data_IF_773722739424
#
_entry.id   IF_773722739424
#
_cell.length_a   1.000
_cell.length_b   1.000
_cell.length_c   1.000
_cell.angle_alpha   90.00
_cell.angle_beta   90.00
_cell.angle_gamma   90.00
#
_symmetry.space_group_name_H-M   'P 1'
#
loop_
_entity.id
_entity.type
_entity.pdbx_description
1 polymer ?
#
# COMPACT_ATOMS: atom_id res chain seq x y z
N UNK A 1 10.90 -6.73 19.05
CA UNK A 1 9.89 -6.10 18.37
C UNK A 1 8.64 -6.09 18.78
N UNK A 2 7.95 -5.00 18.87
CA UNK A 2 6.77 -4.71 19.63
C UNK A 2 5.59 -5.93 18.31
N UNK A 3 4.08 -6.09 19.03
CA UNK A 3 2.94 -6.39 17.92
C UNK A 3 3.42 -5.06 16.44
N UNK A 4 3.12 -3.63 17.19
CA UNK A 4 2.93 -2.83 15.90
C UNK A 4 4.41 -2.58 15.07
N UNK A 5 5.68 -2.86 15.42
CA UNK A 5 6.83 -3.77 14.28
C UNK A 5 6.76 -4.23 13.70
N UNK A 6 6.27 -5.34 14.10
CA UNK A 6 5.99 -6.85 13.30
C UNK A 6 4.95 -6.78 11.61
N UNK A 7 3.82 -5.88 12.28
CA UNK A 7 2.67 -5.67 11.86
C UNK A 7 2.95 -4.96 10.84
N UNK A 8 3.79 -3.79 11.06
CA UNK A 8 4.15 -2.75 9.79
C UNK A 8 5.19 -3.15 8.97
N UNK A 9 6.05 -4.91 9.26
CA UNK A 9 6.79 -5.23 8.04
C UNK A 9 5.72 -5.92 7.41
N UNK A 10 4.91 -6.15 8.12
CA UNK A 10 3.89 -7.13 7.30
C UNK A 10 3.62 -5.84 5.83
N UNK A 11 3.18 -5.25 6.72
CA UNK A 11 2.08 -3.73 5.72
C UNK A 11 3.34 -3.41 4.21
N UNK A 12 4.95 -3.25 5.20
CA UNK A 12 5.68 -2.94 4.03
C UNK A 12 5.52 -4.17 2.84
N UNK A 13 5.92 -5.51 3.39
CA UNK A 13 5.93 -7.05 2.20
C UNK A 13 4.35 -6.84 1.30
N UNK A 14 3.69 -6.33 1.72
CA UNK A 14 2.08 -5.68 0.98
C UNK A 14 2.16 -4.82 -0.08
N UNK A 15 2.65 -3.89 1.08
CA UNK A 15 2.72 -2.84 -0.19
C UNK A 15 3.86 -3.17 -1.67
N UNK A 16 4.58 -3.10 -0.80
CA UNK A 16 5.96 -3.86 -2.02
C UNK A 16 5.55 -5.62 -2.92
N UNK A 17 4.99 -6.36 -2.43
CA UNK A 17 4.18 -7.04 -3.50
C UNK A 17 3.41 -6.39 -3.97
N UNK A 18 2.73 -5.66 -3.93
CA UNK A 18 1.19 -4.67 -4.53
C UNK A 18 1.86 -3.90 -5.74
N UNK A 19 2.90 -3.08 -5.42
CA UNK A 19 3.84 -2.33 -6.53
C UNK A 19 4.61 -3.49 -7.36
N UNK A 20 5.04 -4.73 -6.99
CA UNK A 20 5.51 -5.74 -7.72
C UNK A 20 4.46 -6.33 -9.10
N UNK A 21 3.20 -6.39 -8.32
CA UNK A 21 1.96 -6.59 -9.53
C UNK A 21 1.51 -5.75 -10.38
N UNK A 22 1.60 -4.33 -9.83
CA UNK A 22 1.14 -3.43 -9.94
C UNK A 22 1.75 -3.14 -11.78
N UNK A 23 3.43 -3.09 -11.46
CA UNK A 23 5.04 -3.13 -12.47
C UNK A 23 4.72 -4.08 -13.32
N UNK A 24 4.12 -5.21 -12.90
CA UNK A 24 4.34 -6.45 -14.18
C UNK A 24 3.18 -6.92 -14.62
N UNK A 25 1.65 -6.49 -14.41
CA UNK A 25 0.24 -6.92 -14.95
C UNK A 25 -0.01 -5.46 -15.45
N UNK A 26 -0.01 -4.63 -14.87
CA UNK A 26 -0.54 -3.29 -15.08
C UNK A 26 -0.48 -2.20 -16.24
N UNK A 27 1.29 -1.58 -15.45
CA UNK A 27 2.00 -0.77 -16.47
C UNK A 27 2.14 -1.24 -17.67
N UNK A 28 2.34 -2.77 -18.17
CA UNK A 28 2.52 -3.00 -19.45
C UNK A 28 1.69 -2.78 -20.34
N UNK A 29 0.50 -3.25 -19.74
CA UNK A 29 -0.94 -3.28 -20.56
C UNK A 29 -1.40 -1.81 -20.96
N UNK A 30 -1.38 -0.73 -20.45
CA UNK A 30 -1.23 0.66 -19.98
C UNK A 30 -0.11 1.62 -20.70
N UNK A 31 1.14 0.82 -21.10
CA UNK A 31 2.06 1.30 -21.69
C UNK A 31 2.15 0.49 -23.59
N UNK A 32 1.84 -0.41 -23.68
CA UNK A 32 1.11 -1.09 -25.01
C UNK A 32 -0.25 -0.64 -25.68
N UNK A 33 -1.13 0.38 -24.65
CA UNK A 33 -2.40 0.61 -24.89
C UNK A 33 -3.15 -0.18 -25.19
N UNK A 34 -3.54 -1.45 -23.99
CA UNK A 34 -4.21 -2.39 -24.34
C UNK A 34 -5.74 -2.20 -23.73
N UNK A 35 -5.88 -1.02 -22.86
CA UNK A 35 -7.14 -0.44 -22.50
C UNK A 35 -7.72 1.10 -23.26
N UNK A 36 -7.04 0.87 -24.46
CA UNK A 36 -7.33 1.87 -25.33
C UNK A 36 -8.64 1.97 -26.31
N UNK A 37 -9.08 0.45 -25.77
CA UNK A 37 -10.57 0.44 -26.75
C UNK A 37 -11.57 1.45 -26.00
N UNK A 38 -13.08 1.47 -26.73
CA UNK A 38 -14.13 1.78 -25.94
C UNK A 38 -14.61 1.21 -24.71
N UNK A 39 -13.99 -0.06 -24.43
CA UNK A 39 -14.34 -0.60 -22.89
C UNK A 39 -13.14 -0.70 -22.61
N UNK A 40 -11.84 0.19 -22.76
CA UNK A 40 -10.58 -0.17 -21.90
C UNK A 40 -10.93 0.10 -20.46
N UNK A 41 -11.46 1.50 -19.86
CA UNK A 41 -11.99 1.63 -18.75
C UNK A 41 -12.60 0.98 -17.95
N UNK A 42 -13.51 0.19 -18.86
CA UNK A 42 -14.62 -0.60 -17.54
C UNK A 42 -13.61 -2.19 -17.31
N UNK A 43 -12.61 -2.18 -18.62
CA UNK A 43 -11.71 -3.57 -18.46
C UNK A 43 -10.87 -3.70 -17.20
N UNK A 44 -9.96 -2.01 -17.59
CA UNK A 44 -9.08 -1.84 -15.89
C UNK A 44 -9.46 -2.17 -14.89
N UNK A 45 -11.07 -1.35 -14.65
CA UNK A 45 -11.77 -1.35 -13.30
C UNK A 45 -12.38 -2.90 -12.74
N UNK A 46 -12.50 -3.13 -13.69
CA UNK A 46 -13.12 -4.62 -13.32
C UNK A 46 -11.63 -5.39 -12.60
N UNK A 47 -10.07 -5.24 -13.14
CA UNK A 47 -9.16 -6.16 -12.97
C UNK A 47 -8.54 -5.10 -11.68
N UNK A 48 -9.00 -4.05 -11.43
CA UNK A 48 -8.30 -3.53 -10.19
C UNK A 48 -8.94 -3.50 -8.89
N UNK A 49 -10.88 -3.76 -9.54
CA UNK A 49 -11.62 -4.21 -8.22
C UNK A 49 -11.36 -5.69 -7.74
N UNK A 50 -11.15 -6.33 -8.77
CA UNK A 50 -10.67 -7.67 -8.63
C UNK A 50 -9.46 -7.73 -7.32
N UNK A 51 -8.23 -6.74 -7.63
CA UNK A 51 -7.05 -6.93 -6.79
C UNK A 51 -7.29 -6.67 -5.46
N UNK A 52 -8.30 -5.79 -5.14
CA UNK A 52 -8.77 -5.09 -3.79
C UNK A 52 -9.04 -6.43 -2.81
N UNK A 53 -9.64 -6.81 -2.43
CA UNK A 53 -10.48 -8.14 -1.74
C UNK A 53 -8.82 -9.47 -1.69
N UNK A 54 -8.27 -9.32 -3.04
CA UNK A 54 -7.20 -10.10 -3.25
C UNK A 54 -5.96 -9.92 -1.84
N UNK A 55 -6.12 -8.49 -1.96
CA UNK A 55 -4.99 -8.00 -1.22
C UNK A 55 -5.41 -8.19 0.64
N UNK A 56 -6.86 -7.69 0.28
CA UNK A 56 -7.57 -7.52 1.84
C UNK A 56 -7.16 -9.14 2.76
N UNK A 57 -7.64 -9.95 1.68
CA UNK A 57 -7.09 -11.57 2.17
C UNK A 57 -5.84 -11.72 2.31
N UNK A 58 -5.04 -11.44 1.48
CA UNK A 58 -3.47 -11.78 1.25
C UNK A 58 -2.53 -11.13 2.70
N UNK A 59 -3.59 -9.68 3.15
CA UNK A 59 -3.01 -9.12 4.29
C UNK A 59 -3.73 -9.78 5.33
N UNK A 60 -4.35 -10.19 5.87
CA UNK A 60 -5.44 -10.85 7.06
C UNK A 60 -4.60 -12.48 6.76
N UNK A 61 -4.13 -13.14 6.25
CA UNK A 61 -3.28 -14.42 6.15
C UNK A 61 -1.73 -14.60 6.92
N UNK A 62 -0.81 -13.44 5.91
CA UNK A 62 0.02 -12.75 6.06
C UNK A 62 0.39 -12.83 7.35
N UNK A 63 -0.44 -11.47 7.96
CA UNK A 63 -0.41 -11.14 9.43
C UNK A 63 -0.57 -12.24 10.22
N UNK A 64 -1.23 -13.40 10.26
CA UNK A 64 -1.80 -14.35 10.81
C UNK A 64 -0.50 -15.66 11.02
N UNK A 65 -0.05 -15.67 9.92
CA UNK A 65 1.04 -16.11 9.86
C UNK A 65 2.32 -16.44 10.42
N UNK A 66 2.67 -14.46 10.62
CA UNK A 66 3.58 -13.71 11.02
C UNK A 66 3.46 -14.22 12.66
N UNK A 67 2.50 -13.35 12.78
CA UNK A 67 1.95 -13.90 14.50
C UNK A 67 2.19 -15.17 14.80
N UNK A 68 1.49 -16.48 14.32
CA UNK A 68 1.71 -17.67 14.62
C UNK A 68 3.36 -17.89 14.57
N UNK A 69 4.09 -17.75 13.81
CA UNK A 69 5.61 -17.86 13.53
C UNK A 69 6.42 -17.27 14.43
N UNK A 70 6.10 -15.87 14.79
CA UNK A 70 6.45 -15.45 15.96
C UNK A 70 6.08 -15.96 17.42
N UNK A 71 5.11 -16.37 17.67
CA UNK A 71 4.88 -17.42 18.79
C UNK A 71 5.13 -18.11 19.18
N UNK A 72 5.54 -19.44 17.92
CA UNK A 72 6.23 -20.45 18.34
C UNK A 72 7.85 -20.37 18.22
N UNK A 73 8.38 -18.89 17.30
CA UNK A 73 9.88 -18.89 17.80
C UNK A 73 10.29 -18.57 19.05
N UNK A 74 9.59 -17.48 19.55
CA UNK A 74 9.36 -17.19 21.40
C UNK A 74 9.02 -17.82 22.08
N UNK A 75 8.07 -18.91 21.72
CA UNK A 75 7.60 -19.55 22.91
C UNK A 75 6.58 -18.99 23.88
N UNK A 76 6.46 -17.71 23.90
CA UNK A 76 5.50 -16.82 23.88
C UNK A 76 4.15 -16.73 23.71
N UNK A 77 3.29 -17.68 24.46
CA UNK A 77 2.14 -17.98 24.07
C UNK A 77 0.69 -16.25 23.99
N UNK A 78 1.93 -15.60 24.54
CA UNK A 78 1.08 -14.30 24.62
C UNK A 78 1.95 -13.26 24.66
N UNK A 79 2.39 -12.38 23.28
CA UNK A 79 2.59 -11.59 22.94
C UNK A 79 1.66 -10.54 23.83
N UNK A 80 2.32 -9.52 24.51
CA UNK A 80 1.67 -8.33 24.89
C UNK A 80 1.18 -7.56 23.74
N UNK A 81 -0.17 -7.12 23.58
CA UNK A 81 -0.51 -6.03 22.64
C UNK A 81 -0.58 -4.93 23.08
N UNK A 82 -0.41 -4.59 24.41
CA UNK A 82 -0.37 -3.29 24.86
C UNK A 82 0.34 -2.17 24.32
N UNK A 83 -1.05 -1.26 23.50
CA UNK A 83 -0.67 -0.21 22.44
C UNK A 83 -0.26 1.04 23.54
N UNK A 84 1.15 1.65 23.38
CA UNK A 84 1.63 2.63 24.08
C UNK A 84 1.18 4.19 23.53
N UNK A 85 0.97 5.08 24.48
CA UNK A 85 0.64 7.01 23.98
C UNK A 85 1.94 6.74 22.33
N UNK A 86 3.47 6.48 22.62
CA UNK A 86 4.11 6.26 21.73
C UNK A 86 3.54 5.96 20.25
N UNK A 87 3.12 4.18 20.55
CA UNK A 87 3.21 3.53 19.37
C UNK A 87 1.79 4.55 18.57
N UNK A 88 0.66 5.19 19.21
CA UNK A 88 -0.23 5.72 19.03
C UNK A 88 0.25 6.89 18.19
N UNK A 89 1.18 8.00 18.75
CA UNK A 89 1.72 8.92 17.80
C UNK A 89 2.89 8.46 16.77
N UNK A 90 3.32 7.13 16.24
CA UNK A 90 3.72 6.92 15.30
C UNK A 90 2.62 6.99 14.31
N UNK A 91 2.02 5.92 14.89
CA UNK A 91 0.82 5.29 13.75
C UNK A 91 -0.12 6.76 13.25
N UNK A 92 -0.38 7.73 13.82
CA UNK A 92 -0.85 9.24 13.29
C UNK A 92 0.03 9.91 12.78
N UNK A 93 1.50 10.06 12.87
CA UNK A 93 2.17 10.37 11.94
C UNK A 93 3.05 9.59 10.61
N UNK A 94 2.61 8.21 10.52
CA UNK A 94 2.48 7.14 9.66
C UNK A 94 1.37 7.94 8.63
N UNK A 95 0.26 7.67 9.22
CA UNK A 95 -1.10 8.17 8.42
C UNK A 95 -0.91 9.63 7.62
N UNK A 96 -0.32 10.78 8.20
CA UNK A 96 -0.10 11.59 8.07
C UNK A 96 0.71 11.83 6.98
N UNK A 97 1.78 10.77 7.01
CA UNK A 97 3.10 10.86 5.63
C UNK A 97 2.49 10.02 4.55
N UNK A 98 1.60 8.79 4.65
CA UNK A 98 0.66 8.48 3.64
C UNK A 98 -0.25 9.24 2.86
N UNK A 99 -0.88 10.45 3.84
CA UNK A 99 -2.05 11.13 3.49
C UNK A 99 -1.31 12.48 2.48
N UNK A 100 -0.16 12.87 2.79
CA UNK A 100 0.55 13.68 2.29
C UNK A 100 1.07 13.21 0.82
N UNK A 101 1.83 12.31 0.90
CA UNK A 101 2.14 11.29 -0.21
C UNK A 101 1.00 11.11 -1.62
N UNK A 102 0.13 10.34 -0.58
CA UNK A 102 -1.08 10.07 -1.59
C UNK A 102 -1.81 11.63 -1.74
N UNK A 103 -1.98 12.25 -1.42
CA UNK A 103 -2.54 13.45 -1.87
C UNK A 103 -1.92 14.28 -3.21
N UNK A 104 -0.27 14.74 -2.77
CA UNK A 104 0.69 15.05 -3.61
C UNK A 104 0.47 14.15 -4.73
N UNK A 105 0.70 12.62 -5.15
CA UNK A 105 0.29 12.08 -6.29
C UNK A 105 -0.81 12.05 -6.85
N UNK A 106 -2.14 12.37 -5.81
CA UNK A 106 -3.47 12.51 -6.56
C UNK A 106 -3.15 14.09 -7.33
N UNK A 107 -2.88 15.01 -6.63
CA UNK A 107 -2.61 16.17 -7.15
C UNK A 107 -1.84 16.34 -8.44
N UNK A 108 -0.54 15.66 -8.44
CA UNK A 108 -0.13 15.75 -10.33
C UNK A 108 -1.13 15.08 -11.31
N UNK A 109 -1.41 14.13 -10.87
CA UNK A 109 -2.42 13.28 -11.47
C UNK A 109 -3.63 14.12 -12.51
N UNK A 110 -3.98 14.90 -11.59
CA UNK A 110 -5.20 15.73 -11.75
C UNK A 110 -4.45 16.80 -12.64
N UNK A 111 -3.20 17.59 -12.48
CA UNK A 111 -2.53 18.41 -13.15
C UNK A 111 -2.76 18.08 -14.68
N UNK A 112 -1.95 16.62 -14.57
CA UNK A 112 -1.52 16.10 -15.73
C UNK A 112 -2.79 15.89 -17.19
N UNK A 113 -3.75 15.62 -16.16
CA UNK A 113 -5.53 15.22 -17.06
C UNK A 113 -6.09 17.31 -17.21
N UNK A 114 -5.44 18.19 -16.48
CA UNK A 114 -6.27 19.26 -16.96
C UNK A 114 -5.25 20.12 -18.02
N UNK A 115 -4.04 20.00 -17.87
CA UNK A 115 -2.83 20.68 -18.65
C UNK A 115 -2.24 20.19 -19.31
N UNK A 116 -1.79 18.08 -19.48
CA UNK A 116 -1.04 17.63 -20.10
C UNK A 116 -1.56 16.61 -21.15
N UNK A 117 -2.97 16.80 -20.77
CA UNK A 117 -3.57 16.26 -22.04
C UNK A 117 -3.75 14.81 -21.45
N UNK A 118 -3.51 14.22 -20.29
CA UNK A 118 -3.27 13.01 -19.99
C UNK A 118 -5.01 11.82 -20.00
N UNK A 119 -4.54 10.87 -20.49
CA UNK A 119 -5.60 9.82 -20.50
C UNK A 119 -6.37 9.50 -19.06
N UNK A 120 -7.25 9.52 -19.16
CA UNK A 120 -8.11 8.89 -17.78
C UNK A 120 -7.49 7.76 -17.09
N UNK A 121 -7.04 7.00 -18.05
CA UNK A 121 -6.40 5.33 -17.23
C UNK A 121 -5.25 5.81 -17.09
N UNK A 122 -4.15 6.73 -17.36
CA UNK A 122 -3.14 7.23 -17.08
C UNK A 122 -3.59 7.72 -15.73
N UNK A 123 -3.82 8.70 -15.41
CA UNK A 123 -4.66 9.40 -14.01
C UNK A 123 -4.90 8.45 -13.47
N UNK A 124 -6.08 7.26 -13.73
CA UNK A 124 -5.89 6.21 -12.56
C UNK A 124 -5.00 5.51 -12.01
N UNK A 125 -3.88 5.46 -13.06
CA UNK A 125 -2.40 4.33 -12.87
C UNK A 125 -2.05 5.52 -11.77
N UNK A 126 -1.69 6.76 -12.23
CA UNK A 126 -0.70 7.71 -11.40
C UNK A 126 -1.76 7.96 -9.77
N UNK A 127 -2.92 7.94 -10.03
CA UNK A 127 -3.31 8.04 -8.25
C UNK A 127 -3.16 6.95 -7.69
N UNK A 128 -3.16 5.51 -8.29
CA UNK A 128 -3.26 4.61 -7.69
C UNK A 128 -1.68 3.76 -7.33
N UNK A 129 -0.73 4.47 -8.09
CA UNK A 129 0.91 4.62 -7.83
C UNK A 129 1.15 5.69 -6.72
N UNK A 130 0.37 6.87 -6.64
CA UNK A 130 0.47 8.00 -5.43
C UNK A 130 -0.05 6.94 -4.06
N UNK A 131 -1.13 6.38 -3.94
CA UNK A 131 -1.68 5.74 -3.14
C UNK A 131 -0.68 4.69 -2.17
N UNK A 132 -0.29 3.68 -3.50
CA UNK A 132 0.79 2.79 -3.16
C UNK A 132 2.22 3.17 -2.77
N UNK A 133 2.67 4.92 -3.10
CA UNK A 133 3.80 5.16 -2.53
C UNK A 133 3.31 5.94 -1.19
N UNK A 134 2.57 6.46 -0.88
CA UNK A 134 1.87 6.89 0.16
C UNK A 134 1.78 5.84 1.54
N UNK A 135 1.02 4.92 0.84
CA UNK A 135 1.17 3.37 1.79
C UNK A 135 2.74 3.33 2.37
N UNK A 136 3.72 2.83 1.49
CA UNK A 136 4.94 2.28 1.78
C UNK A 136 5.54 3.61 2.53
N UNK A 137 5.77 4.79 2.34
CA UNK A 137 6.25 6.18 2.56
C UNK A 137 5.92 5.92 4.57
N UNK A 138 4.31 5.87 4.44
CA UNK A 138 3.71 6.03 5.91
C UNK A 138 4.60 4.49 6.60
N UNK A 139 4.55 3.24 6.25
CA UNK A 139 4.67 2.42 6.94
C UNK A 139 6.10 2.47 7.30
N UNK A 140 7.06 2.51 6.08
CA UNK A 140 9.02 2.90 6.39
C UNK A 140 8.72 4.10 7.10
N UNK A 141 8.17 5.08 7.46
CA UNK A 141 8.36 5.87 8.36
C UNK A 141 8.27 5.42 10.02
N UNK A 142 7.09 4.45 9.92
CA UNK A 142 6.70 3.97 11.26
C UNK A 142 8.11 2.90 11.69
N UNK A 143 8.66 2.13 10.47
CA UNK A 143 9.58 1.10 10.70
C UNK A 143 10.42 1.61 11.22
N UNK A 144 10.96 3.21 10.87
CA UNK A 144 12.51 4.06 11.41
C UNK A 144 11.78 4.24 12.54
N UNK A 145 10.74 4.86 12.74
CA UNK A 145 11.04 5.67 14.36
C UNK A 145 10.59 4.23 15.28
N UNK A 146 10.12 3.01 14.55
CA UNK A 146 10.54 2.02 15.98
C UNK A 146 11.34 1.73 16.54
N UNK A 147 12.77 1.62 15.65
CA UNK A 147 14.16 1.45 15.71
C UNK A 147 14.78 3.04 16.15
N UNK A 148 14.11 4.23 16.39
CA UNK A 148 14.77 5.49 16.66
C UNK A 148 14.84 5.56 18.46
N UNK A 149 14.08 4.43 18.97
CA UNK A 149 13.72 4.54 20.28
C UNK A 149 12.91 5.42 20.65
#
# INVERSE_FOLDING_TARGET
>A
MSFEDRSNLVMILINLAMAVYFGFWILPEVFSGGYAGADGLTQWAQAVLLVIPIAIVATIVLTILVTIGYAIATQNAKPSEVVDERDRAIGVLGLRINLVVAGVGFLLALIGLAFLGWTAIVVLNLTFLGFMAGGLAGDVTKFVLYRQG
#
